data_IF_685281093517
#
_entry.id   IF_685281093517
#
_cell.length_a   1.000
_cell.length_b   1.000
_cell.length_c   1.000
_cell.angle_alpha   90.00
_cell.angle_beta   90.00
_cell.angle_gamma   90.00
#
_symmetry.space_group_name_H-M   'P 1'
#
loop_
_entity.id
_entity.type
_entity.pdbx_description
1 polymer ?
#
# COMPACT_ATOMS: atom_id res chain seq x y z
N UNK A 1 7.89 16.03 -13.18
CA UNK A 1 9.42 16.48 -12.38
C UNK A 1 8.64 16.50 -10.69
N UNK A 2 7.61 18.13 -11.00
CA UNK A 2 8.19 18.68 -9.44
C UNK A 2 6.91 17.83 -8.27
N UNK A 3 6.54 17.05 -8.94
CA UNK A 3 5.47 16.40 -8.14
C UNK A 3 6.36 15.20 -7.37
N UNK A 4 6.82 14.42 -7.91
CA UNK A 4 7.88 13.47 -7.50
C UNK A 4 8.96 14.30 -6.86
N UNK A 5 9.54 15.71 -7.03
CA UNK A 5 10.46 15.97 -6.11
C UNK A 5 9.41 16.27 -4.20
N UNK A 6 8.12 16.66 -4.90
CA UNK A 6 7.41 17.15 -3.67
C UNK A 6 7.01 15.43 -2.92
N UNK A 7 6.81 14.70 -4.22
CA UNK A 7 6.62 13.14 -3.14
C UNK A 7 8.22 12.42 -2.56
N UNK A 8 9.42 12.97 -3.20
CA UNK A 8 10.57 12.34 -2.25
C UNK A 8 10.89 13.44 -0.74
N UNK A 9 10.45 14.36 -1.05
CA UNK A 9 10.19 15.40 0.05
C UNK A 9 9.88 14.90 1.31
N UNK A 10 8.29 14.66 0.98
CA UNK A 10 7.47 14.28 1.87
C UNK A 10 7.43 12.85 2.35
N UNK A 11 8.50 12.34 1.63
CA UNK A 11 9.10 10.67 2.35
C UNK A 11 10.23 10.62 3.17
N UNK A 12 10.96 11.69 3.18
CA UNK A 12 12.17 12.26 3.32
C UNK A 12 11.66 12.94 5.09
N UNK A 13 10.71 13.60 4.86
CA UNK A 13 9.99 14.08 6.28
C UNK A 13 9.45 13.15 7.13
N UNK A 14 8.87 12.02 7.00
CA UNK A 14 8.49 10.68 7.47
C UNK A 14 9.57 10.07 7.76
N UNK A 15 10.38 9.84 6.97
CA UNK A 15 11.61 8.95 7.79
C UNK A 15 12.19 9.55 8.97
N UNK A 16 12.57 10.95 8.13
CA UNK A 16 13.04 11.95 9.86
C UNK A 16 12.28 11.38 11.36
N UNK A 17 10.85 11.94 10.98
CA UNK A 17 9.60 11.71 11.83
C UNK A 17 10.03 10.51 12.45
N UNK A 18 10.24 8.98 11.88
CA UNK A 18 10.14 8.25 12.16
C UNK A 18 11.43 7.53 12.87
N UNK A 19 12.41 7.88 12.45
CA UNK A 19 14.12 7.90 13.46
C UNK A 19 13.67 8.66 14.70
N UNK A 20 13.08 9.84 14.94
CA UNK A 20 13.08 10.73 16.55
C UNK A 20 11.63 9.46 16.90
N UNK A 21 10.83 8.78 16.41
CA UNK A 21 9.69 7.99 17.26
C UNK A 21 10.78 6.78 17.64
N UNK A 22 11.70 5.78 16.70
CA UNK A 22 12.30 5.07 17.78
C UNK A 22 13.23 5.00 18.71
N UNK A 23 13.28 6.16 19.09
CA UNK A 23 14.20 6.48 20.53
C UNK A 23 13.07 6.04 21.42
N UNK A 24 11.64 5.80 21.79
CA UNK A 24 11.54 5.17 22.90
C UNK A 24 10.40 3.75 22.57
N UNK A 25 11.31 3.47 24.00
CA UNK A 25 11.28 1.92 24.78
C UNK A 25 11.03 0.57 23.43
N UNK A 26 12.09 -0.19 23.83
CA UNK A 26 11.71 -1.55 23.87
C UNK A 26 11.46 -2.10 25.00
N UNK A 27 9.90 -2.34 24.92
CA UNK A 27 9.18 -2.84 25.75
C UNK A 27 8.65 -4.45 25.23
N UNK A 28 9.86 -5.39 25.73
CA UNK A 28 9.59 -6.47 25.37
C UNK A 28 7.98 -6.99 26.45
N UNK A 29 6.92 -7.19 25.85
CA UNK A 29 6.18 -7.58 26.78
C UNK A 29 5.25 -8.99 25.69
N UNK A 30 4.89 -9.95 25.96
CA UNK A 30 4.52 -11.06 25.11
C UNK A 30 3.44 -10.86 24.72
N UNK A 31 2.69 -11.58 23.36
CA UNK A 31 1.28 -10.71 22.68
C UNK A 31 0.16 -11.99 23.40
N UNK A 32 -0.05 -11.16 24.51
CA UNK A 32 -1.72 -11.92 25.27
C UNK A 32 -2.47 -10.39 24.75
N UNK A 33 -3.40 -10.81 24.10
CA UNK A 33 -4.45 -9.64 24.29
C UNK A 33 -4.44 -8.50 24.06
N UNK A 34 -4.42 -7.89 22.54
CA UNK A 34 -4.32 -6.46 22.21
C UNK A 34 -5.79 -6.06 22.10
N UNK A 35 -6.43 -5.17 23.53
CA UNK A 35 -7.25 -4.94 23.96
C UNK A 35 -7.06 -3.30 23.41
N UNK A 36 -8.31 -2.81 22.38
CA UNK A 36 -8.51 -1.53 21.91
C UNK A 36 -8.60 -0.43 23.12
N UNK A 37 -9.11 -0.99 23.87
CA UNK A 37 -9.13 -0.04 24.92
C UNK A 37 -7.82 0.17 25.50
N UNK A 38 -7.05 -0.70 25.98
CA UNK A 38 -5.71 -0.02 26.27
C UNK A 38 -4.91 0.40 25.55
N UNK A 39 -4.91 0.50 24.42
CA UNK A 39 -4.24 0.85 23.32
C UNK A 39 -4.94 2.79 23.33
N UNK A 40 -6.10 3.08 23.64
CA UNK A 40 -6.72 3.91 23.69
C UNK A 40 -6.67 4.74 24.90
N UNK A 41 -6.56 4.18 25.85
CA UNK A 41 -6.18 4.57 27.51
C UNK A 41 -4.69 5.12 27.71
N UNK A 42 -3.87 4.39 26.96
CA UNK A 42 -2.26 4.43 26.72
C UNK A 42 -2.29 5.74 25.76
N UNK A 43 -2.88 5.84 24.90
CA UNK A 43 -2.56 7.13 23.74
C UNK A 43 -3.44 8.26 24.38
N UNK A 44 -4.21 7.85 25.18
CA UNK A 44 -4.86 9.37 25.84
C UNK A 44 -3.62 9.84 27.22
N UNK A 45 -3.20 8.89 27.61
CA UNK A 45 -2.13 9.09 28.82
C UNK A 45 -0.58 9.69 28.29
N UNK A 46 -0.31 8.99 27.39
CA UNK A 46 0.58 9.56 26.52
C UNK A 46 0.72 10.48 25.30
N UNK A 47 0.84 11.78 25.71
CA UNK A 47 1.16 12.74 24.28
C UNK A 47 1.90 12.46 22.80
N UNK A 48 2.67 11.29 22.90
CA UNK A 48 3.79 10.90 21.95
C UNK A 48 2.87 9.95 21.53
N UNK A 49 1.82 9.21 21.69
CA UNK A 49 1.25 7.94 21.08
C UNK A 49 0.50 8.39 20.47
N UNK A 50 -0.29 9.79 21.32
CA UNK A 50 -1.68 10.41 20.76
C UNK A 50 -0.87 10.84 19.07
N UNK A 51 0.18 11.52 19.13
CA UNK A 51 0.48 12.24 17.84
C UNK A 51 0.70 10.83 16.77
N UNK A 52 1.74 9.88 17.78
CA UNK A 52 1.99 8.36 16.56
C UNK A 52 0.73 8.17 15.86
N UNK A 53 0.06 7.97 16.68
CA UNK A 53 -1.62 7.40 16.01
C UNK A 53 -2.25 8.84 14.86
N UNK A 54 -2.08 9.48 15.16
CA UNK A 54 -2.47 10.51 14.40
C UNK A 54 -1.77 10.39 12.99
N UNK A 55 -0.49 10.90 13.32
CA UNK A 55 0.64 10.40 12.15
C UNK A 55 0.24 9.19 11.28
N UNK A 56 0.16 8.47 11.80
CA UNK A 56 -0.06 6.69 11.41
C UNK A 56 -1.50 6.92 10.49
N UNK A 57 -2.37 7.23 10.98
CA UNK A 57 -3.68 6.98 10.21
C UNK A 57 -3.65 8.03 8.88
N UNK A 58 -3.19 9.46 9.17
CA UNK A 58 -2.76 10.17 8.08
C UNK A 58 -1.75 9.97 6.92
N UNK A 59 -0.83 8.95 7.10
CA UNK A 59 -0.11 8.38 6.55
C UNK A 59 -0.75 7.28 5.50
N UNK A 60 -1.61 6.25 6.63
CA UNK A 60 -2.47 5.43 5.79
C UNK A 60 -3.53 5.96 4.86
N UNK A 61 -4.13 7.28 4.89
CA UNK A 61 -4.61 7.77 4.48
C UNK A 61 -4.41 8.36 3.08
N UNK A 62 -3.32 8.92 3.11
CA UNK A 62 -2.73 9.24 2.49
C UNK A 62 -2.13 8.39 1.22
N UNK A 63 -1.39 7.44 1.98
CA UNK A 63 -1.31 6.18 0.86
C UNK A 63 -2.49 5.30 0.31
N UNK A 64 -3.55 5.11 1.03
CA UNK A 64 -4.81 4.59 0.30
C UNK A 64 -5.59 5.64 -0.86
N UNK A 65 -5.20 7.34 -0.84
CA UNK A 65 -6.03 7.75 -1.25
C UNK A 65 -5.26 8.00 -2.66
N UNK A 66 -3.71 7.83 -2.65
CA UNK A 66 -2.74 7.53 -3.63
C UNK A 66 -2.75 6.26 -4.28
N UNK A 67 -3.05 5.36 -4.01
CA UNK A 67 -2.56 4.00 -3.63
C UNK A 67 -3.84 3.50 -5.63
N UNK A 68 -5.06 4.42 -5.43
CA UNK A 68 -6.24 4.38 -6.43
C UNK A 68 -5.48 4.68 -7.56
N UNK A 69 -5.07 5.98 -7.36
CA UNK A 69 -4.61 6.73 -8.64
C UNK A 69 -3.42 6.12 -9.26
N UNK A 70 -2.74 5.23 -8.67
CA UNK A 70 -1.24 4.41 -9.34
C UNK A 70 -1.89 3.17 -10.26
N UNK A 71 -2.64 2.76 -9.34
CA UNK A 71 -3.65 1.42 -9.83
C UNK A 71 -4.30 1.76 -11.03
N UNK A 72 -4.85 2.66 -11.41
CA UNK A 72 -5.27 3.00 -12.69
C UNK A 72 -4.52 3.21 -13.81
N UNK A 73 -3.30 3.89 -13.06
CA UNK A 73 -1.90 3.70 -14.07
C UNK A 73 -1.28 2.89 -14.74
N UNK A 74 -0.78 2.01 -13.26
CA UNK A 74 -0.45 0.98 -14.00
C UNK A 74 -1.44 -0.57 -14.44
N UNK A 75 -2.73 -0.43 -14.13
CA UNK A 75 -3.95 -1.16 -15.30
C UNK A 75 -4.09 -0.70 -16.66
N UNK A 76 -3.37 0.35 -16.64
CA UNK A 76 -3.50 1.32 -18.08
C UNK A 76 -2.22 1.05 -19.08
N UNK A 77 -1.23 0.95 -18.52
CA UNK A 77 0.25 0.55 -18.78
C UNK A 77 0.23 -1.15 -18.94
N UNK A 78 -0.56 -1.89 -18.45
CA UNK A 78 -0.10 -3.26 -18.71
C UNK A 78 -1.23 -3.53 -19.66
N UNK A 79 -2.56 -2.80 -19.58
CA UNK A 79 -3.58 -3.08 -20.84
C UNK A 79 -2.93 -2.97 -22.31
N UNK A 80 -2.03 -1.91 -22.14
CA UNK A 80 -1.45 -1.17 -23.61
C UNK A 80 -0.10 -2.32 -24.27
N UNK A 81 1.15 -2.62 -22.92
CA UNK A 81 1.65 -3.77 -23.07
C UNK A 81 0.57 -5.13 -23.80
N UNK A 82 -0.16 -5.66 -23.11
CA UNK A 82 -0.69 -6.87 -24.15
C UNK A 82 -1.33 -6.27 -24.98
N UNK A 83 -2.00 -5.48 -25.31
CA UNK A 83 -2.46 -5.05 -26.38
C UNK A 83 -1.52 -5.26 -27.66
N UNK A 84 -0.09 -4.59 -27.27
CA UNK A 84 1.14 -4.40 -28.29
C UNK A 84 1.78 -5.61 -28.44
N UNK A 85 1.88 -6.69 -26.92
CA UNK A 85 1.80 -8.08 -27.41
C UNK A 85 0.83 -8.89 -28.65
N UNK A 86 -0.30 -8.40 -27.76
CA UNK A 86 -1.12 -9.55 -28.63
C UNK A 86 -0.97 -9.04 -30.46
N UNK A 87 -0.81 -7.99 -30.83
CA UNK A 87 -0.36 -7.47 -32.58
C UNK A 87 0.68 -7.69 -32.77
N UNK A 88 1.65 -8.13 -31.65
CA UNK A 88 2.71 -8.23 -32.09
C UNK A 88 2.95 -10.18 -32.60
N UNK A 89 2.32 -10.74 -31.84
CA UNK A 89 1.87 -12.08 -31.99
C UNK A 89 0.94 -12.04 -33.22
N UNK A 90 -0.19 -11.91 -33.56
CA UNK A 90 -0.87 -11.72 -34.58
C UNK A 90 -0.20 -11.10 -36.38
N UNK A 91 0.45 -9.93 -35.99
CA UNK A 91 1.46 -9.88 -36.60
C UNK A 91 2.65 -10.54 -37.87
N UNK A 92 2.94 -11.77 -35.98
CA UNK A 92 3.84 -12.85 -36.81
C UNK A 92 3.04 -14.29 -36.65
N UNK A 93 1.82 -14.28 -37.36
CA UNK A 93 1.23 -14.98 -38.00
C UNK A 93 0.81 -16.12 -36.62
N UNK A 94 1.43 -15.99 -35.51
CA UNK A 94 1.23 -16.35 -34.41
C UNK A 94 -0.55 -16.82 -33.94
N UNK A 95 -0.75 -17.50 -33.00
CA UNK A 95 -1.78 -18.12 -32.08
C UNK A 95 -2.13 -17.21 -31.15
N UNK A 96 -3.30 -16.06 -31.15
CA UNK A 96 -3.30 -15.26 -29.82
C UNK A 96 -3.87 -15.90 -29.03
N UNK A 97 -5.11 -16.94 -29.03
CA UNK A 97 -5.44 -18.16 -27.65
C UNK A 97 -4.62 -18.19 -27.34
N UNK A 98 -3.33 -19.10 -27.82
CA UNK A 98 -1.96 -19.76 -27.14
C UNK A 98 -1.37 -18.58 -26.44
N UNK A 99 -1.07 -17.55 -27.05
CA UNK A 99 -0.47 -16.44 -25.96
C UNK A 99 -1.34 -15.66 -24.42
N UNK A 100 -2.40 -15.71 -25.24
CA UNK A 100 -3.50 -15.01 -24.10
C UNK A 100 -3.43 -16.28 -22.45
N UNK A 101 -3.55 -17.79 -23.29
CA UNK A 101 -3.52 -18.77 -22.59
C UNK A 101 -2.05 -18.82 -21.55
N UNK A 102 -1.49 -18.65 -22.50
CA UNK A 102 0.01 -18.25 -21.54
C UNK A 102 0.90 -17.52 -20.62
N UNK A 103 0.10 -16.28 -20.88
CA UNK A 103 -0.19 -15.10 -20.31
C UNK A 103 -1.24 -15.59 -18.79
N UNK A 104 -2.45 -15.94 -19.42
CA UNK A 104 -3.15 -16.51 -17.98
C UNK A 104 -2.32 -17.21 -16.99
N UNK A 105 -1.69 -18.60 -17.48
CA UNK A 105 -0.68 -19.43 -16.67
C UNK A 105 0.05 -18.76 -16.05
N UNK A 106 0.95 -18.08 -16.74
CA UNK A 106 2.05 -16.80 -16.07
C UNK A 106 1.42 -15.75 -15.26
N UNK A 107 0.68 -15.14 -15.19
CA UNK A 107 -0.39 -14.55 -14.13
C UNK A 107 -0.84 -15.27 -13.07
N UNK A 108 -1.10 -16.36 -12.77
CA UNK A 108 -1.65 -17.04 -11.62
C UNK A 108 -0.25 -17.56 -10.95
N UNK A 109 0.72 -17.28 -11.38
CA UNK A 109 2.47 -17.41 -10.86
C UNK A 109 2.32 -16.26 -10.32
N UNK A 110 1.68 -14.85 -10.16
CA UNK A 110 2.30 -13.98 -9.47
C UNK A 110 0.77 -13.74 -8.49
N UNK A 111 0.10 -14.68 -8.21
CA UNK A 111 -1.04 -14.61 -7.49
C UNK A 111 -0.29 -14.97 -6.02
N UNK A 112 0.39 -15.89 -5.68
CA UNK A 112 0.66 -16.25 -4.70
C UNK A 112 2.00 -14.98 -4.50
N UNK A 113 2.68 -14.47 -4.97
CA UNK A 113 3.44 -13.45 -4.67
C UNK A 113 2.74 -12.03 -4.43
N UNK A 114 1.50 -11.60 -4.78
CA UNK A 114 0.43 -10.79 -4.58
C UNK A 114 -0.32 -11.19 -3.19
N UNK A 115 -0.17 -11.97 -2.84
CA UNK A 115 -1.40 -12.41 -1.60
C UNK A 115 0.28 -12.10 -0.46
N UNK A 116 1.04 -12.89 -0.68
CA UNK A 116 2.67 -12.82 0.23
C UNK A 116 2.80 -11.21 0.35
N UNK A 117 2.79 -10.71 -1.01
CA UNK A 117 3.53 -9.01 -0.49
C UNK A 117 1.93 -8.66 0.34
N UNK A 118 0.31 -8.42 -0.13
CA UNK A 118 -0.67 -8.19 1.11
C UNK A 118 -0.10 -8.43 1.95
N UNK A 119 0.23 -9.84 2.71
CA UNK A 119 -0.06 -10.30 4.06
C UNK A 119 1.14 -9.43 4.90
N UNK A 120 2.22 -9.50 4.21
CA UNK A 120 3.26 -8.69 4.32
C UNK A 120 3.23 -6.68 4.93
N UNK A 121 2.36 -6.60 3.91
CA UNK A 121 2.23 -5.15 3.96
C UNK A 121 1.04 -5.16 5.18
N UNK A 122 -0.12 -6.04 5.26
CA UNK A 122 -0.80 -5.89 6.45
C UNK A 122 -0.43 -6.49 7.83
N UNK A 123 0.19 -7.10 7.73
CA UNK A 123 1.31 -7.35 9.21
C UNK A 123 2.40 -5.85 9.24
N UNK A 124 3.01 -5.20 8.08
CA UNK A 124 3.60 -3.99 8.37
C UNK A 124 2.65 -2.85 8.70
N UNK A 125 1.03 -2.91 8.38
CA UNK A 125 0.62 -1.68 8.70
C UNK A 125 -0.94 -1.94 9.76
N UNK A 126 -0.50 -3.27 11.24
CA UNK A 126 -1.27 -3.02 11.50
C UNK A 126 -1.77 -1.97 12.76
N UNK A 127 -3.28 -1.80 13.04
CA UNK A 127 -3.42 -0.57 13.38
C UNK A 127 -4.14 0.35 13.02
N UNK A 128 -3.68 1.63 13.39
CA UNK A 128 -4.19 3.20 12.55
C UNK A 128 -3.77 3.40 11.42
N UNK A 129 -2.92 2.85 11.00
CA UNK A 129 -2.50 2.52 9.35
C UNK A 129 -3.02 2.49 8.74
N UNK A 130 -4.00 0.85 8.72
CA UNK A 130 -4.29 0.10 7.89
C UNK A 130 -5.91 1.05 7.93
N UNK A 131 -6.45 1.33 9.17
CA UNK A 131 -8.20 2.18 9.15
C UNK A 131 -7.82 3.67 8.21
N UNK A 132 -7.08 4.08 8.29
CA UNK A 132 -6.30 5.25 7.69
C UNK A 132 -6.64 4.81 6.01
N UNK A 133 -5.68 3.68 5.93
CA UNK A 133 -5.74 3.08 4.26
C UNK A 133 -7.14 2.98 3.88
N UNK A 134 -7.48 1.98 3.98
CA UNK A 134 -8.90 1.54 3.90
C UNK A 134 -9.71 3.13 3.63
N UNK A 135 -10.09 3.67 4.59
CA UNK A 135 -10.65 5.15 4.21
C UNK A 135 -10.05 5.81 3.28
N UNK A 136 -9.11 6.46 3.51
CA UNK A 136 -8.47 6.78 2.14
C UNK A 136 -8.87 6.62 0.35
N UNK A 137 -8.69 4.95 0.34
CA UNK A 137 -9.46 4.25 -0.72
C UNK A 137 -10.74 4.46 -1.10
N UNK A 138 -11.47 4.46 0.24
CA UNK A 138 -13.40 4.41 0.39
C UNK A 138 -13.26 5.86 -0.31
N UNK A 139 -12.44 7.21 -0.11
CA UNK A 139 -12.62 8.55 -0.21
C UNK A 139 -12.40 8.58 -1.71
N UNK A 140 -11.04 8.31 -2.26
CA UNK A 140 -10.42 8.50 -3.14
C UNK A 140 -10.99 7.18 -4.78
N UNK A 141 -11.87 6.68 -4.17
CA UNK A 141 -13.09 5.60 -5.11
C UNK A 141 -14.75 6.44 -5.02
N UNK A 142 -15.06 6.78 -4.01
CA UNK A 142 -16.05 7.92 -3.98
C UNK A 142 -16.17 9.34 -4.61
N UNK A 143 -14.68 9.96 -4.60
CA UNK A 143 -14.41 11.12 -5.61
C UNK A 143 -14.18 10.98 -6.94
N UNK A 144 -14.16 9.93 -7.11
CA UNK A 144 -13.61 9.54 -8.68
C UNK A 144 -14.86 9.13 -9.51
#
# INVERSE_FOLDING_TARGET
MRYVLLSSIVILITMILLVHVVQAETVTTPLTGVNIEDIIGEALKNPKVLVALVIQFALGLALGYVSVKALKYILAFIGILVLGSVLSVWSLGGSVEDFIANLGMQAQQLLPVIKNFLTTLGLLTVGPVSIGFIIGILIALARR
#
